data_IF_449342020212
#
_entry.id   IF_449342020212
#
_cell.length_a   1.000
_cell.length_b   1.000
_cell.length_c   1.000
_cell.angle_alpha   90.00
_cell.angle_beta   90.00
_cell.angle_gamma   90.00
#
_symmetry.space_group_name_H-M   'P 1'
#
loop_
_entity.id
_entity.type
_entity.pdbx_description
1 polymer ?
#
# COMPACT_ATOMS: atom_id res chain seq x y z
N UNK A 1 31.31 28.92 -36.46
CA UNK A 1 29.87 28.84 -37.09
C UNK A 1 29.63 28.15 -36.46
N UNK A 2 29.01 27.89 -35.04
CA UNK A 2 28.72 27.25 -33.80
C UNK A 2 27.16 27.36 -33.62
N UNK A 3 26.50 26.22 -34.49
CA UNK A 3 25.13 26.11 -34.28
C UNK A 3 24.47 25.80 -33.23
N UNK A 4 23.90 26.86 -32.39
CA UNK A 4 22.92 26.90 -31.58
C UNK A 4 21.72 26.25 -32.20
N UNK A 5 21.64 24.37 -32.21
CA UNK A 5 20.44 24.13 -32.16
C UNK A 5 19.76 23.92 -30.69
N UNK A 6 18.73 24.93 -30.46
CA UNK A 6 18.52 25.32 -28.69
C UNK A 6 17.05 24.11 -29.08
N UNK A 7 17.46 23.47 -27.83
CA UNK A 7 15.93 22.59 -27.39
C UNK A 7 15.00 23.30 -27.34
N UNK A 8 14.00 22.74 -27.95
CA UNK A 8 12.34 23.51 -28.11
C UNK A 8 12.00 22.97 -27.22
N UNK A 9 11.53 23.83 -25.75
CA UNK A 9 10.67 23.40 -24.93
C UNK A 9 9.33 22.84 -25.84
N UNK A 10 9.67 21.33 -25.71
CA UNK A 10 8.09 20.44 -25.64
C UNK A 10 7.07 21.32 -25.28
N UNK A 11 6.38 22.60 -26.05
CA UNK A 11 4.76 23.02 -25.70
C UNK A 11 3.73 22.18 -26.64
N UNK A 12 3.58 20.62 -25.55
CA UNK A 12 2.06 20.46 -25.47
C UNK A 12 1.66 21.53 -24.94
N UNK A 13 0.97 22.08 -25.68
CA UNK A 13 -0.17 23.51 -25.13
C UNK A 13 -0.84 22.51 -23.78
N UNK A 14 -0.45 23.46 -22.68
CA UNK A 14 -1.20 23.39 -21.58
C UNK A 14 -2.53 24.13 -22.52
N UNK A 15 -3.87 23.58 -22.65
CA UNK A 15 -4.33 23.98 -22.65
C UNK A 15 -4.48 25.48 -21.48
N UNK A 16 -4.22 26.56 -21.85
CA UNK A 16 -4.22 27.73 -20.85
C UNK A 16 -5.76 28.39 -20.84
N UNK A 17 -6.53 27.15 -20.80
CA UNK A 17 -8.31 27.62 -20.62
C UNK A 17 -8.51 27.36 -18.82
N UNK A 18 -7.57 26.19 -18.25
CA UNK A 18 -7.81 26.25 -16.96
C UNK A 18 -6.70 26.18 -15.78
N UNK A 19 -7.03 27.03 -14.83
CA UNK A 19 -6.21 26.96 -13.74
C UNK A 19 -6.15 25.76 -12.67
N UNK A 20 -6.46 24.58 -12.95
CA UNK A 20 -6.71 23.74 -12.46
C UNK A 20 -5.63 22.83 -11.53
N UNK A 21 -5.78 22.46 -10.19
CA UNK A 21 -5.10 21.56 -9.54
C UNK A 21 -4.92 20.21 -9.88
N UNK A 22 -3.85 19.97 -10.53
CA UNK A 22 -3.42 18.53 -10.65
C UNK A 22 -4.08 17.08 -10.22
N UNK A 23 -3.91 17.63 -8.44
CA UNK A 23 -3.86 16.42 -7.41
C UNK A 23 -5.12 16.56 -7.57
N UNK A 24 -6.30 17.81 -7.46
CA UNK A 24 -7.66 17.67 -7.17
C UNK A 24 -8.95 17.12 -8.48
N UNK A 25 -8.39 17.26 -9.54
CA UNK A 25 -9.23 17.43 -10.39
C UNK A 25 -9.61 15.64 -11.14
N UNK A 26 -10.37 15.37 -11.67
CA UNK A 26 -10.90 14.05 -12.17
C UNK A 26 -10.71 14.09 -13.82
N UNK A 27 -10.71 14.54 -14.38
CA UNK A 27 -10.43 14.73 -15.81
C UNK A 27 -9.67 16.24 -16.00
N UNK A 28 -9.81 16.30 -17.70
CA UNK A 28 -9.85 17.69 -18.33
C UNK A 28 -10.83 18.72 -17.85
N UNK A 29 -11.05 19.34 -18.08
CA UNK A 29 -11.86 20.84 -17.78
C UNK A 29 -12.76 20.82 -18.97
N UNK A 30 -14.33 20.93 -18.09
CA UNK A 30 -15.17 20.82 -18.81
C UNK A 30 -15.76 22.70 -18.91
N UNK A 31 -15.97 22.93 -20.26
CA UNK A 31 -15.95 24.69 -20.49
C UNK A 31 -15.05 25.83 -20.04
N UNK A 32 -13.68 25.21 -19.59
CA UNK A 32 -13.20 26.31 -18.64
C UNK A 32 -13.12 26.13 -17.06
N UNK A 33 -14.25 25.07 -16.76
CA UNK A 33 -14.15 24.96 -15.48
C UNK A 33 -13.14 23.82 -14.66
N UNK A 34 -12.97 23.64 -13.59
CA UNK A 34 -12.42 22.53 -12.93
C UNK A 34 -13.32 21.18 -12.64
N UNK A 35 -13.09 20.16 -12.81
CA UNK A 35 -13.97 19.01 -12.34
C UNK A 35 -12.77 18.50 -11.16
N UNK A 36 -13.58 19.21 -10.11
CA UNK A 36 -12.99 17.99 -9.01
C UNK A 36 -12.91 16.65 -8.38
N UNK A 37 -12.53 16.68 -7.58
CA UNK A 37 -12.71 15.25 -6.94
C UNK A 37 -13.64 15.20 -5.63
N UNK A 38 -14.12 13.77 -5.74
CA UNK A 38 -15.74 14.09 -4.77
C UNK A 38 -15.32 14.76 -3.47
N UNK A 39 -14.27 14.62 -2.68
CA UNK A 39 -13.66 15.33 -1.68
C UNK A 39 -12.84 16.32 -1.68
N UNK A 40 -13.10 17.00 -3.03
CA UNK A 40 -12.28 18.47 -3.14
C UNK A 40 -13.14 19.82 -3.58
N UNK A 41 -12.84 21.05 -3.13
CA UNK A 41 -13.43 22.05 -3.86
C UNK A 41 -12.78 23.12 -3.81
N UNK A 42 -13.57 24.25 -4.22
CA UNK A 42 -12.42 25.38 -4.65
C UNK A 42 -13.01 25.65 -5.78
N UNK A 43 -12.61 27.00 -7.01
CA UNK A 43 -12.91 26.96 -8.32
C UNK A 43 -11.32 26.60 -9.37
N UNK A 44 -10.53 26.15 -8.72
CA UNK A 44 -8.76 25.26 -9.00
C UNK A 44 -9.08 24.47 -8.37
N UNK A 45 -10.01 23.65 -7.53
CA UNK A 45 -9.78 22.14 -7.12
C UNK A 45 -8.61 21.95 -5.75
N UNK A 46 -8.28 23.27 -5.50
CA UNK A 46 -7.46 23.42 -4.52
C UNK A 46 -7.52 23.00 -3.11
N UNK A 47 -8.90 23.08 -2.03
CA UNK A 47 -9.16 22.71 -0.88
C UNK A 47 -9.60 21.39 -0.90
N UNK A 48 -9.57 21.02 -0.09
CA UNK A 48 -10.78 20.06 0.68
C UNK A 48 -11.56 20.13 1.27
N UNK A 49 -13.20 19.94 0.63
CA UNK A 49 -14.34 19.63 1.28
C UNK A 49 -14.01 19.72 3.03
N UNK A 50 -15.11 20.67 3.69
CA UNK A 50 -15.00 20.71 5.28
C UNK A 50 -15.53 18.86 5.54
N UNK A 51 -14.42 18.49 6.42
CA UNK A 51 -14.50 17.38 6.95
C UNK A 51 -13.35 16.56 5.75
N UNK A 52 -12.59 16.69 4.79
CA UNK A 52 -11.72 16.47 4.79
C UNK A 52 -10.07 17.17 4.80
N UNK A 53 -9.04 16.38 4.94
CA UNK A 53 -7.79 16.99 4.81
C UNK A 53 -6.91 16.04 3.52
N UNK A 54 -5.86 16.76 3.97
CA UNK A 54 -4.39 16.32 2.74
C UNK A 54 -4.74 15.89 1.27
N UNK A 55 -4.74 16.66 0.55
CA UNK A 55 -4.90 16.76 -1.13
C UNK A 55 -4.28 15.92 -1.61
N UNK A 56 -4.31 14.72 -2.18
CA UNK A 56 -3.47 13.60 -2.55
C UNK A 56 -4.00 13.21 -4.24
N UNK A 57 -3.46 13.50 -5.34
CA UNK A 57 -3.37 12.95 -6.39
C UNK A 57 -3.68 11.62 -6.50
N UNK A 58 -2.65 10.95 -5.46
CA UNK A 58 -2.92 9.41 -5.95
C UNK A 58 -4.01 8.89 -4.88
N UNK A 59 -4.78 9.83 -4.36
CA UNK A 59 -6.70 9.50 -3.64
C UNK A 59 -7.24 9.96 -4.76
N UNK A 60 -8.42 8.88 -4.86
CA UNK A 60 -9.65 9.49 -6.28
C UNK A 60 -10.33 9.92 -5.46
N UNK A 61 -10.86 9.84 -4.24
CA UNK A 61 -11.71 11.12 -3.79
C UNK A 61 -10.57 12.57 -3.37
N UNK A 62 -9.44 12.18 -3.91
CA UNK A 62 -8.21 13.73 -3.83
C UNK A 62 -8.28 14.11 -2.33
N UNK A 63 -9.24 14.15 -1.45
CA UNK A 63 -8.91 14.32 -0.06
C UNK A 63 -9.40 13.02 0.99
N UNK A 64 -8.60 13.31 1.84
CA UNK A 64 -8.81 11.95 3.21
C UNK A 64 -9.89 12.56 4.32
N UNK A 65 -11.01 11.93 4.46
CA UNK A 65 -12.10 11.88 5.40
C UNK A 65 -11.37 12.29 7.13
N UNK A 66 -11.76 13.60 7.98
CA UNK A 66 -10.91 13.80 8.90
C UNK A 66 -11.41 12.31 9.65
N UNK A 67 -10.51 11.95 10.46
CA UNK A 67 -10.80 10.66 11.56
C UNK A 67 -10.30 11.45 12.94
N UNK A 68 -11.23 12.38 13.67
CA UNK A 68 -11.37 12.15 14.75
C UNK A 68 -12.11 11.61 16.16
N UNK A 69 -12.09 10.31 15.67
CA UNK A 69 -13.08 9.55 17.37
C UNK A 69 -14.13 9.77 17.62
N UNK A 70 -15.21 10.41 16.33
CA UNK A 70 -16.29 10.76 16.67
C UNK A 70 -16.33 12.67 18.07
N UNK A 71 -15.12 12.72 18.02
CA UNK A 71 -15.05 14.13 18.26
C UNK A 71 -14.83 15.65 17.90
N UNK A 72 -14.84 15.22 16.66
CA UNK A 72 -15.03 16.35 15.43
C UNK A 72 -15.07 16.00 14.31
N UNK A 73 -15.99 16.52 13.49
CA UNK A 73 -15.93 16.47 12.18
C UNK A 73 -14.77 17.81 11.25
N UNK A 74 -14.37 18.21 11.95
CA UNK A 74 -13.41 19.54 11.32
C UNK A 74 -11.88 19.04 11.73
N UNK A 75 -11.13 19.09 10.44
CA UNK A 75 -9.71 18.59 10.77
C UNK A 75 -8.77 19.54 10.06
N UNK A 76 -7.31 19.99 10.25
CA UNK A 76 -6.65 19.84 8.84
C UNK A 76 -5.36 19.63 8.99
N UNK A 77 -4.77 19.37 7.82
CA UNK A 77 -3.01 19.16 7.43
C UNK A 77 -2.10 19.67 8.45
N UNK A 78 -1.81 19.73 9.24
CA UNK A 78 -0.28 19.80 10.00
C UNK A 78 0.69 19.88 9.43
N UNK A 79 0.78 21.11 9.66
CA UNK A 79 2.43 21.41 9.06
C UNK A 79 3.80 21.07 9.08
N UNK A 80 3.76 20.23 10.31
CA UNK A 80 5.04 19.33 10.98
C UNK A 80 5.03 18.37 10.80
N UNK A 81 4.09 17.73 10.16
CA UNK A 81 4.03 16.16 9.96
C UNK A 81 4.32 16.05 8.28
N UNK A 82 5.14 15.39 8.07
CA UNK A 82 5.55 14.82 6.55
C UNK A 82 5.57 13.47 6.23
N UNK A 83 5.60 12.95 5.21
CA UNK A 83 5.75 11.48 5.00
C UNK A 83 7.14 11.09 5.51
N UNK A 84 6.99 9.58 5.97
CA UNK A 84 7.61 9.20 6.44
C UNK A 84 7.63 7.08 6.16
N UNK A 85 8.58 7.07 5.25
CA UNK A 85 8.61 5.71 4.55
C UNK A 85 9.08 4.72 5.71
N UNK A 86 8.24 3.97 5.87
CA UNK A 86 8.59 2.65 7.00
C UNK A 86 9.57 1.35 5.99
N UNK A 87 10.64 1.05 5.94
CA UNK A 87 11.39 0.60 4.69
C UNK A 87 12.16 -0.41 5.55
N UNK A 88 11.79 -1.91 5.14
CA UNK A 88 13.33 -3.00 5.20
C UNK A 88 14.10 -3.19 3.93
N UNK A 89 15.46 -3.04 4.10
CA UNK A 89 15.97 -2.92 2.48
C UNK A 89 17.04 -4.22 2.71
N UNK A 90 17.17 -5.41 4.00
CA UNK A 90 17.97 -6.22 3.97
C UNK A 90 19.14 -6.02 3.24
N UNK A 91 20.27 -5.46 3.63
CA UNK A 91 21.34 -5.17 3.08
C UNK A 91 22.62 -5.47 3.70
N UNK A 92 22.21 -5.98 5.48
CA UNK A 92 23.00 -6.45 6.24
C UNK A 92 22.50 -7.74 7.21
N UNK A 93 21.41 -7.98 7.26
CA UNK A 93 21.08 -8.81 7.91
C UNK A 93 19.18 -9.25 7.45
N UNK A 94 18.21 -9.73 8.61
CA UNK A 94 16.47 -9.91 8.08
C UNK A 94 16.19 -8.80 8.62
N UNK A 95 16.57 -7.77 8.99
CA UNK A 95 16.01 -6.34 9.53
C UNK A 95 15.08 -6.58 10.51
N UNK A 96 15.18 -8.00 11.52
CA UNK A 96 14.39 -8.27 12.68
C UNK A 96 13.17 -8.91 12.21
N UNK A 97 13.13 -9.47 10.90
CA UNK A 97 12.04 -10.11 10.26
C UNK A 97 11.99 -11.52 10.91
N UNK A 98 11.07 -12.08 11.46
CA UNK A 98 10.79 -13.53 11.55
C UNK A 98 9.97 -14.50 10.71
N UNK A 99 10.01 -15.70 10.57
CA UNK A 99 9.13 -16.72 9.88
C UNK A 99 8.50 -17.36 11.37
N UNK A 100 7.32 -17.70 10.78
CA UNK A 100 6.27 -18.56 11.36
C UNK A 100 5.44 -19.27 10.98
N UNK A 101 4.79 -21.39 11.47
CA UNK A 101 4.48 -21.84 10.64
C UNK A 101 2.97 -21.43 11.20
N UNK A 102 1.60 -21.98 10.67
CA UNK A 102 0.52 -21.66 10.62
C UNK A 102 0.07 -22.04 12.62
N UNK A 103 0.81 -22.58 13.16
CA UNK A 103 0.30 -22.61 14.49
C UNK A 103 1.21 -21.82 15.55
N UNK A 104 1.91 -20.83 14.83
CA UNK A 104 2.73 -20.10 15.27
C UNK A 104 4.07 -19.99 16.36
N UNK A 105 4.31 -21.99 15.82
CA UNK A 105 5.68 -22.49 15.95
C UNK A 105 6.66 -21.58 15.00
N UNK A 106 8.25 -21.27 15.49
CA UNK A 106 8.95 -20.68 14.66
C UNK A 106 9.37 -21.70 13.22
N UNK A 107 9.41 -20.83 12.28
CA UNK A 107 10.23 -21.41 11.04
C UNK A 107 11.37 -20.66 10.71
N UNK A 108 12.51 -21.72 9.94
CA UNK A 108 13.97 -21.16 9.35
C UNK A 108 13.27 -19.79 8.73
N UNK A 109 14.34 -18.89 9.19
CA UNK A 109 14.28 -17.71 8.12
C UNK A 109 15.34 -17.70 7.66
N UNK A 110 15.98 -16.92 5.83
CA UNK A 110 17.06 -17.49 5.99
C UNK A 110 17.90 -16.25 5.13
N UNK A 111 18.68 -15.74 5.00
CA UNK A 111 19.23 -13.98 4.38
C UNK A 111 19.55 -14.50 3.34
N UNK A 112 19.82 -13.77 2.27
CA UNK A 112 20.59 -14.05 1.32
C UNK A 112 21.52 -12.41 1.06
N UNK A 113 22.59 -12.33 1.15
CA UNK A 113 23.71 -10.92 0.63
C UNK A 113 23.73 -10.63 -0.53
N UNK A 114 23.41 -12.19 -1.47
CA UNK A 114 23.91 -11.80 -2.84
C UNK A 114 22.11 -11.16 -3.56
N UNK A 115 20.92 -11.48 -2.99
CA UNK A 115 19.64 -11.23 -3.57
C UNK A 115 19.63 -9.91 -2.76
N UNK A 116 19.95 -9.90 -1.40
CA UNK A 116 19.29 -8.85 -0.35
C UNK A 116 17.63 -8.65 -0.11
N UNK A 117 17.63 -10.11 0.09
CA UNK A 117 16.32 -10.59 0.55
C UNK A 117 16.52 -11.43 1.69
N UNK A 118 15.19 -12.01 2.16
CA UNK A 118 15.04 -13.16 3.03
C UNK A 118 13.87 -14.23 2.24
N UNK A 119 14.32 -15.23 2.12
CA UNK A 119 13.45 -16.66 2.28
C UNK A 119 13.43 -17.36 2.93
N UNK A 120 12.49 -18.55 2.79
CA UNK A 120 12.15 -19.59 3.51
C UNK A 120 11.80 -20.66 2.51
N UNK A 121 12.00 -21.85 3.15
CA UNK A 121 11.28 -22.70 2.13
C UNK A 121 10.96 -24.17 3.27
N UNK A 122 9.31 -24.22 2.65
CA UNK A 122 8.84 -25.27 3.80
C UNK A 122 9.49 -26.87 3.52
N UNK A 123 9.14 -27.33 4.47
CA UNK A 123 10.00 -29.08 4.17
C UNK A 123 8.31 -29.62 4.17
N UNK A 124 6.78 -29.43 4.18
CA UNK A 124 5.95 -30.12 4.48
C UNK A 124 4.97 -28.73 4.04
N UNK A 125 3.51 -29.16 3.30
CA UNK A 125 2.33 -29.02 3.47
C UNK A 125 1.94 -27.30 3.74
N UNK A 126 2.21 -27.49 5.23
CA UNK A 126 1.82 -26.31 6.20
C UNK A 126 2.06 -24.45 5.42
N UNK A 127 1.93 -23.92 5.51
CA UNK A 127 2.50 -22.47 4.44
C UNK A 127 3.36 -21.97 5.92
N UNK A 128 4.53 -21.15 5.57
CA UNK A 128 5.27 -20.90 6.59
C UNK A 128 4.73 -18.53 6.43
N UNK A 129 4.61 -17.96 7.50
CA UNK A 129 4.36 -17.10 7.13
C UNK A 129 5.54 -16.28 7.63
N UNK A 130 6.06 -15.03 6.97
CA UNK A 130 7.02 -13.82 7.26
C UNK A 130 6.38 -13.19 8.40
N UNK A 131 7.07 -12.51 9.50
CA UNK A 131 6.18 -11.81 10.28
C UNK A 131 7.13 -10.31 10.87
N UNK A 132 6.50 -9.77 10.30
CA UNK A 132 6.99 -8.37 10.32
C UNK A 132 7.51 -7.79 11.48
N UNK A 133 8.65 -6.56 11.96
CA UNK A 133 9.44 -6.26 12.98
C UNK A 133 8.36 -5.02 13.60
N UNK A 134 8.97 -4.68 14.62
CA UNK A 134 7.88 -3.95 15.72
C UNK A 134 7.89 -2.39 14.54
N UNK A 135 8.53 -1.90 13.97
CA UNK A 135 8.54 -0.96 12.91
C UNK A 135 7.20 -0.66 12.33
N UNK A 136 7.35 -1.89 11.24
CA UNK A 136 5.75 -1.75 10.74
C UNK A 136 4.32 -2.21 11.69
N UNK A 137 4.45 -2.24 13.09
CA UNK A 137 3.61 -2.33 13.96
C UNK A 137 3.49 -1.32 15.08
N UNK A 138 2.41 -1.39 15.60
CA UNK A 138 1.51 -0.26 16.51
C UNK A 138 0.93 0.87 16.08
N UNK A 139 0.69 1.86 15.98
CA UNK A 139 0.31 2.90 15.67
C UNK A 139 0.77 3.55 14.37
N UNK A 140 0.54 3.26 12.90
CA UNK A 140 0.41 2.86 11.43
C UNK A 140 -1.05 4.06 11.26
N UNK A 141 -1.99 4.73 12.00
CA UNK A 141 -2.69 5.83 11.76
C UNK A 141 -2.24 6.55 10.06
N UNK A 142 -1.05 7.24 10.37
CA UNK A 142 -0.81 7.68 8.72
C UNK A 142 -0.45 7.04 7.82
N UNK A 143 -0.46 5.69 7.76
CA UNK A 143 -0.71 4.57 6.75
C UNK A 143 -1.56 4.53 5.91
N UNK A 144 -3.17 4.99 6.92
CA UNK A 144 -4.34 5.14 6.17
C UNK A 144 -4.21 6.14 4.51
N UNK A 145 -4.68 5.10 3.58
CA UNK A 145 -4.98 5.40 2.23
C UNK A 145 -3.23 5.30 1.79
N UNK A 146 -2.35 5.22 2.21
CA UNK A 146 -0.62 5.28 1.63
C UNK A 146 -0.82 3.35 1.21
N UNK A 147 0.05 2.90 0.30
CA UNK A 147 0.66 1.68 -0.21
C UNK A 147 1.19 0.80 1.23
N UNK A 148 1.22 -0.08 1.24
CA UNK A 148 2.20 -1.41 1.30
C UNK A 148 2.62 -2.06 0.17
N UNK A 149 3.92 -1.84 0.02
CA UNK A 149 4.72 -2.81 -1.21
C UNK A 149 5.70 -3.45 -0.39
N UNK A 150 5.95 -4.06 -1.47
CA UNK A 150 6.88 -5.49 -1.49
C UNK A 150 7.36 -5.90 -2.95
N UNK A 151 8.77 -6.16 -2.37
CA UNK A 151 9.47 -7.19 -3.84
C UNK A 151 8.98 -8.66 -3.48
N UNK A 152 8.85 -9.55 -4.42
CA UNK A 152 8.48 -10.68 -4.06
C UNK A 152 8.71 -11.69 -5.21
N UNK A 153 9.66 -13.09 -4.79
CA UNK A 153 9.78 -13.86 -5.87
C UNK A 153 9.69 -15.25 -5.33
N UNK A 154 9.19 -16.19 -6.45
CA UNK A 154 8.34 -17.60 -5.92
C UNK A 154 9.63 -18.50 -6.67
N UNK A 155 10.41 -19.33 -5.85
CA UNK A 155 11.26 -20.15 -6.76
C UNK A 155 10.77 -21.57 -7.92
N UNK A 156 10.09 -21.54 -7.04
CA UNK A 156 9.25 -23.20 -7.14
C UNK A 156 7.71 -22.72 -7.64
N UNK A 157 7.02 -22.51 -8.49
CA UNK A 157 5.64 -22.32 -8.64
C UNK A 157 4.84 -23.40 -8.96
N UNK A 158 3.61 -23.34 -8.71
CA UNK A 158 2.62 -24.62 -9.46
C UNK A 158 1.38 -24.76 -7.90
N UNK A 159 1.05 -23.64 -7.15
CA UNK A 159 -0.24 -23.45 -6.29
C UNK A 159 -0.52 -22.03 -6.80
N UNK A 160 -1.86 -22.09 -6.51
CA UNK A 160 -2.72 -20.48 -6.65
C UNK A 160 -2.75 -19.81 -5.71
N UNK A 161 -2.93 -18.86 -5.59
CA UNK A 161 -2.60 -17.68 -4.48
C UNK A 161 -3.78 -18.29 -3.19
N UNK A 162 -3.48 -17.62 -1.94
CA UNK A 162 -4.62 -18.08 -0.80
C UNK A 162 -5.49 -16.79 -0.65
N UNK A 163 -6.55 -16.77 -0.16
CA UNK A 163 -7.05 -15.34 0.20
C UNK A 163 -6.35 -14.87 1.64
N UNK A 164 -5.60 -15.93 1.94
CA UNK A 164 -4.72 -15.15 3.30
C UNK A 164 -2.99 -15.35 3.09
N UNK A 165 -3.14 -14.64 2.09
CA UNK A 165 -1.26 -14.35 1.77
C UNK A 165 -0.74 -13.31 2.60
N UNK A 166 -1.23 -12.24 2.62
CA UNK A 166 -0.92 -10.70 3.57
C UNK A 166 -2.14 -10.58 4.27
N UNK A 167 -1.89 -10.42 5.47
CA UNK A 167 -2.73 -10.24 6.69
C UNK A 167 -2.31 -9.29 7.47
N UNK A 168 -3.39 -8.41 7.81
CA UNK A 168 -3.03 -7.48 8.98
C UNK A 168 -4.17 -7.97 9.80
N UNK A 169 -3.45 -7.76 11.34
CA UNK A 169 -4.08 -7.84 12.32
C UNK A 169 -3.97 -6.78 13.68
N UNK A 170 -5.45 -6.81 13.96
CA UNK A 170 -5.08 -5.52 15.22
C UNK A 170 -6.10 -4.72 15.66
N UNK A 171 -6.17 -4.79 17.03
CA UNK A 171 -7.36 -3.90 18.20
C UNK A 171 -8.95 -4.66 17.70
N UNK A 172 -7.96 -6.35 17.44
CA UNK A 172 -8.93 -7.55 17.56
C UNK A 172 -9.58 -7.80 16.48
N UNK A 173 -9.20 -6.77 15.12
CA UNK A 173 -9.87 -7.33 13.66
C UNK A 173 -8.67 -7.94 13.23
N UNK A 174 -9.25 -8.15 12.16
CA UNK A 174 -8.20 -9.23 10.83
C UNK A 174 -8.56 -8.74 9.53
N UNK A 175 -7.72 -8.19 8.75
CA UNK A 175 -8.63 -8.25 7.43
C UNK A 175 -6.87 -9.12 6.78
N UNK A 176 -7.19 -9.70 5.21
CA UNK A 176 -6.50 -10.75 4.47
C UNK A 176 -6.85 -10.17 3.02
N UNK A 177 -5.80 -10.46 2.49
CA UNK A 177 -5.77 -10.17 1.06
C UNK A 177 -4.38 -10.90 0.21
N UNK A 178 -5.13 -11.65 -1.15
CA UNK A 178 -4.46 -12.70 -1.66
C UNK A 178 -3.21 -11.64 -2.58
N UNK A 179 -2.16 -12.44 -3.17
CA UNK A 179 -1.26 -11.65 -3.46
C UNK A 179 -1.73 -11.26 -4.41
N UNK A 180 -2.77 -11.90 -5.70
CA UNK A 180 -2.89 -11.74 -6.94
C UNK A 180 -4.55 -12.30 -7.10
N UNK A 181 -5.01 -12.08 -8.18
CA UNK A 181 -6.50 -12.42 -8.06
C UNK A 181 -6.53 -14.06 -8.57
N UNK A 182 -7.03 -14.30 -7.18
CA UNK A 182 -7.71 -15.91 -7.36
C UNK A 182 -7.82 -16.88 -8.39
N UNK A 183 -7.15 -18.37 -9.20
CA UNK A 183 -7.58 -18.82 -10.00
C UNK A 183 -6.24 -18.09 -10.86
N UNK A 184 -5.44 -17.37 -11.01
CA UNK A 184 -3.94 -16.90 -11.72
C UNK A 184 -3.31 -17.95 -10.63
N UNK A 185 -1.85 -18.09 -11.52
CA UNK A 185 -0.56 -18.43 -11.16
C UNK A 185 0.49 -17.98 -11.04
N UNK A 186 0.92 -18.06 -9.71
CA UNK A 186 2.45 -17.06 -9.57
C UNK A 186 3.34 -17.12 -10.13
N UNK A 187 3.93 -16.28 -10.88
CA UNK A 187 5.13 -16.29 -11.64
C UNK A 187 6.28 -16.84 -10.48
N UNK A 188 6.77 -18.23 -11.55
CA UNK A 188 8.33 -18.12 -10.74
C UNK A 188 9.68 -18.19 -11.58
N UNK A 189 10.82 -17.52 -10.85
CA UNK A 189 11.46 -17.30 -11.42
C UNK A 189 11.75 -15.72 -11.48
N UNK A 190 11.18 -14.79 -11.22
CA UNK A 190 11.39 -13.27 -11.28
C UNK A 190 10.61 -12.97 -10.23
N UNK A 191 11.12 -11.54 -9.93
CA UNK A 191 10.72 -10.82 -9.13
C UNK A 191 9.52 -10.06 -9.48
N UNK A 192 8.76 -9.99 -8.71
CA UNK A 192 7.49 -8.88 -8.85
C UNK A 192 7.08 -7.67 -7.71
N UNK A 193 6.65 -6.57 -7.78
CA UNK A 193 6.24 -5.76 -6.36
C UNK A 193 4.50 -5.50 -6.71
N UNK A 194 4.79 -6.13 -5.36
CA UNK A 194 3.13 -6.47 -4.97
C UNK A 194 2.54 -5.19 -4.21
N UNK A 195 1.28 -4.73 -4.18
CA UNK A 195 1.03 -3.22 -3.57
C UNK A 195 -0.20 -3.25 -3.53
N UNK A 196 -0.42 -3.07 -1.87
CA UNK A 196 -1.78 -3.14 -1.24
C UNK A 196 -2.32 -1.67 -0.54
N UNK A 197 -3.21 -0.97 -1.42
CA UNK A 197 -3.49 0.51 -1.29
C UNK A 197 -4.36 -0.10 0.73
N UNK A 198 -3.74 0.43 1.86
CA UNK A 198 -4.23 0.53 2.79
C UNK A 198 -5.56 1.17 3.07
N UNK A 199 -6.64 0.85 3.01
CA UNK A 199 -7.91 1.28 3.24
C UNK A 199 -8.88 0.12 2.98
N UNK A 200 -10.80 0.48 3.56
CA UNK A 200 -11.59 -0.51 3.88
C UNK A 200 -11.85 -0.23 1.97
N UNK A 201 -11.84 0.51 1.31
CA UNK A 201 -12.40 0.09 -0.24
C UNK A 201 -12.45 -0.91 -1.18
N UNK A 202 -13.74 -1.46 -1.44
CA UNK A 202 -13.60 -2.65 -2.37
C UNK A 202 -12.43 -2.84 -3.25
N UNK A 203 -11.88 -1.75 -3.67
CA UNK A 203 -11.06 -1.62 -4.39
C UNK A 203 -9.28 -2.13 -4.60
N UNK A 204 -9.61 -2.04 -2.49
CA UNK A 204 -8.06 -2.95 -2.14
C UNK A 204 -8.45 -4.36 -2.03
N UNK A 205 -9.33 -4.95 -1.89
CA UNK A 205 -9.22 -6.27 -1.72
C UNK A 205 -8.93 -6.93 -0.62
N UNK A 206 -9.04 -5.92 0.19
CA UNK A 206 -8.63 -6.69 1.68
C UNK A 206 -10.58 -7.26 2.28
N UNK A 207 -9.89 -8.69 2.71
CA UNK A 207 -11.35 -9.34 3.48
C UNK A 207 -11.05 -9.42 4.77
N UNK A 208 -12.19 -9.75 5.77
CA UNK A 208 -13.61 -9.34 5.32
C UNK A 208 -13.69 -7.84 5.10
N UNK A 209 -14.40 -7.29 4.33
CA UNK A 209 -14.62 -5.81 3.84
C UNK A 209 -15.62 -5.18 5.70
N UNK A 210 -14.33 -4.38 6.06
CA UNK A 210 -14.38 -3.82 7.19
C UNK A 210 -15.18 -1.71 7.24
N UNK A 211 -15.34 -1.88 8.06
CA UNK A 211 -15.61 -0.21 7.55
C UNK A 211 -14.43 0.95 7.94
N UNK A 212 -14.58 2.16 7.32
CA UNK A 212 -13.91 2.70 7.65
C UNK A 212 -13.47 2.92 9.12
N UNK A 213 -14.36 3.35 10.13
CA UNK A 213 -14.41 3.31 11.49
C UNK A 213 -13.19 2.17 11.90
N UNK A 214 -13.41 1.02 11.45
CA UNK A 214 -12.90 -0.22 11.68
C UNK A 214 -11.67 -0.50 10.96
N UNK A 215 -11.84 -0.14 9.80
CA UNK A 215 -10.05 -0.18 9.33
C UNK A 215 -8.91 0.70 10.24
N UNK A 216 -9.65 1.58 10.35
CA UNK A 216 -8.84 2.92 11.00
C UNK A 216 -8.46 2.29 12.12
N UNK A 217 -9.05 1.98 12.95
CA UNK A 217 -9.20 1.10 14.41
C UNK A 217 -8.07 -0.05 14.34
N UNK A 218 -8.09 -1.17 13.58
CA UNK A 218 -7.24 -1.58 13.14
C UNK A 218 -5.76 -0.82 12.89
N UNK A 219 -5.65 0.06 12.23
CA UNK A 219 -4.41 0.81 11.72
C UNK A 219 -3.70 1.53 13.03
N UNK A 220 -4.51 1.71 13.50
CA UNK A 220 -4.07 2.63 15.09
C UNK A 220 -3.19 1.66 16.22
N UNK A 221 -3.92 0.23 15.99
CA UNK A 221 -2.95 -0.80 16.86
C UNK A 221 -2.64 -1.78 16.39
N UNK A 222 -2.17 -1.81 15.22
CA UNK A 222 -1.84 -2.88 14.59
C UNK A 222 -0.38 -3.91 15.36
N UNK A 223 -1.02 -4.93 15.01
CA UNK A 223 -0.37 -6.18 16.35
C UNK A 223 0.14 -7.26 15.56
N UNK A 224 0.02 -7.34 14.30
CA UNK A 224 0.72 -8.50 12.99
C UNK A 224 0.32 -7.77 11.81
N UNK A 225 1.91 -7.61 11.03
CA UNK A 225 1.94 -7.63 9.68
C UNK A 225 2.08 -9.41 9.22
N UNK A 226 1.54 -10.11 8.54
CA UNK A 226 2.17 -10.86 8.06
C UNK A 226 1.87 -11.37 6.45
N UNK A 227 3.30 -11.91 5.59
CA UNK A 227 3.02 -12.02 4.24
C UNK A 227 3.45 -13.63 4.06
N UNK A 228 2.65 -14.32 3.48
CA UNK A 228 2.73 -15.77 2.89
C UNK A 228 4.17 -16.03 2.68
N UNK A 229 5.20 -16.64 3.04
CA UNK A 229 6.48 -17.10 2.61
C UNK A 229 6.66 -18.02 1.51
N UNK A 230 6.05 -19.47 1.37
CA UNK A 230 5.76 -20.17 0.95
C UNK A 230 4.24 -20.92 -0.01
N UNK A 231 4.91 -21.32 -1.54
CA UNK A 231 3.98 -21.41 -2.40
C UNK A 231 3.75 -22.34 -3.28
N UNK A 232 4.64 -23.74 -2.70
CA UNK A 232 5.08 -24.73 -3.35
C UNK A 232 4.27 -26.24 -3.42
N UNK A 233 3.93 -26.92 -3.85
CA UNK A 233 4.33 -28.10 -3.23
C UNK A 233 5.45 -29.20 -3.87
N UNK A 234 5.45 -30.12 -2.64
CA UNK A 234 6.20 -30.85 -2.87
C UNK A 234 6.34 -32.13 -4.19
N UNK A 235 7.40 -32.37 -4.94
CA UNK A 235 7.11 -33.46 -5.66
C UNK A 235 7.47 -34.53 -4.46
N UNK A 236 6.55 -35.59 -4.34
CA UNK A 236 6.86 -36.92 -3.66
C UNK A 236 8.00 -37.33 -4.44
#
# INVERSE_FOLDING_TARGET
>A
MLTDAGCTRDQRLLDSTCDCDPAGILGPCDEGRCVCKPAVTGERCDRCRPGFYHLDGGNPEGCTQCFCYGHSANCHSSGDYGVHKITSTFYQDVDGWKAIQRNGSPAKLQWSQHHRDVFSSARRSDPIYFVAPAKFLGNQQVSYGQTLSFDYRVDRGGRHPSAHDVILEGAGLRVTAPLMPLGKTLPCGITKTYTFRLNERPSSNWSPQLSYFEYRRLLRNLTALRIRATYGEYSK
#
